data_IF_182170789627
#
_entry.id   IF_182170789627
#
_cell.length_a   1.000
_cell.length_b   1.000
_cell.length_c   1.000
_cell.angle_alpha   90.00
_cell.angle_beta   90.00
_cell.angle_gamma   90.00
#
_symmetry.space_group_name_H-M   'P 1'
#
loop_
_entity.id
_entity.type
_entity.pdbx_description
1 polymer ?
#
# COMPACT_ATOMS: atom_id res chain seq x y z
N UNK A 1 -4.48 -9.05 11.24
CA UNK A 1 -3.38 -9.35 10.13
C UNK A 1 -2.43 -10.05 10.46
N UNK A 2 -1.94 -11.74 10.20
CA UNK A 2 -1.49 -12.30 11.29
C UNK A 2 0.01 -12.78 10.89
N UNK A 3 0.78 -11.57 10.80
CA UNK A 3 1.92 -11.10 10.99
C UNK A 3 2.91 -12.02 11.92
N UNK A 4 2.93 -11.95 13.10
CA UNK A 4 3.07 -12.48 13.96
C UNK A 4 2.84 -14.21 14.10
N UNK A 5 2.12 -14.85 13.41
CA UNK A 5 1.43 -15.86 12.91
C UNK A 5 2.35 -16.43 12.29
N UNK A 6 3.02 -15.79 11.35
CA UNK A 6 3.93 -15.65 10.12
C UNK A 6 5.31 -16.23 10.66
N UNK A 7 5.58 -14.78 11.62
CA UNK A 7 6.94 -14.64 12.33
C UNK A 7 7.19 -15.88 12.98
N UNK A 8 6.24 -16.26 13.78
CA UNK A 8 6.35 -17.45 14.88
C UNK A 8 7.28 -18.87 14.00
N UNK A 9 6.43 -18.94 12.49
CA UNK A 9 6.93 -19.86 11.79
C UNK A 9 8.59 -19.77 11.37
N UNK A 10 8.74 -18.52 10.85
CA UNK A 10 9.98 -18.41 10.59
C UNK A 10 11.30 -18.18 11.41
N UNK A 11 10.85 -17.78 12.68
CA UNK A 11 11.77 -17.63 13.62
C UNK A 11 11.51 -18.30 15.14
N UNK A 12 12.28 -19.72 15.01
CA UNK A 12 11.63 -20.71 16.05
C UNK A 12 12.25 -20.53 17.47
N UNK A 13 11.40 -20.33 18.21
CA UNK A 13 11.40 -19.62 19.38
C UNK A 13 11.24 -17.80 19.67
N UNK A 14 11.07 -17.29 18.51
CA UNK A 14 10.90 -16.13 18.70
C UNK A 14 9.52 -15.45 19.78
N UNK A 15 8.78 -16.29 20.25
CA UNK A 15 7.99 -16.27 20.95
C UNK A 15 6.66 -14.84 20.77
N UNK A 16 6.51 -14.47 19.86
CA UNK A 16 5.46 -13.18 19.18
C UNK A 16 4.38 -12.99 19.70
N UNK A 17 3.96 -12.53 21.01
CA UNK A 17 2.58 -12.27 21.64
C UNK A 17 1.72 -12.61 20.69
N UNK A 18 0.90 -13.58 19.76
CA UNK A 18 0.01 -13.72 19.46
C UNK A 18 -1.40 -13.56 20.09
N UNK A 19 -1.91 -12.61 19.79
CA UNK A 19 -3.35 -12.28 20.77
C UNK A 19 -4.47 -12.81 19.76
N UNK A 20 -5.23 -13.89 20.71
CA UNK A 20 -6.55 -14.49 20.09
C UNK A 20 -7.06 -13.29 19.79
N UNK A 21 -8.28 -13.21 18.63
CA UNK A 21 -9.05 -11.80 18.06
C UNK A 21 -9.97 -12.26 19.04
N UNK A 22 -9.70 -10.97 19.84
CA UNK A 22 -11.30 -10.70 20.63
C UNK A 22 -12.75 -10.79 19.39
N UNK A 23 -13.42 -11.34 20.00
CA UNK A 23 -14.53 -11.86 19.70
C UNK A 23 -15.71 -10.20 19.62
N UNK A 24 -15.29 -9.12 20.31
CA UNK A 24 -16.05 -8.37 20.73
C UNK A 24 -16.04 -7.24 19.78
N UNK A 25 -14.97 -7.13 19.05
CA UNK A 25 -14.45 -5.88 17.63
C UNK A 25 -13.48 -6.57 16.99
N UNK A 26 -14.82 -6.35 15.77
CA UNK A 26 -14.24 -7.05 14.61
C UNK A 26 -12.99 -6.67 13.64
N UNK A 27 -11.84 -5.39 14.83
CA UNK A 27 -11.01 -4.85 14.35
C UNK A 27 -9.76 -5.72 14.86
N UNK A 28 -8.75 -6.42 13.99
CA UNK A 28 -7.60 -7.06 14.70
C UNK A 28 -6.39 -5.97 15.33
N UNK A 29 -6.70 -5.97 16.66
CA UNK A 29 -5.98 -5.13 17.76
C UNK A 29 -4.46 -5.61 17.40
N UNK A 30 -3.57 -4.68 16.40
CA UNK A 30 -2.01 -4.81 16.47
C UNK A 30 -1.52 -4.85 17.76
N UNK A 31 -1.04 -5.64 18.30
CA UNK A 31 -0.12 -6.11 19.79
C UNK A 31 1.34 -5.36 19.30
N UNK A 32 1.80 -5.48 18.64
CA UNK A 32 3.17 -4.92 18.44
C UNK A 32 3.00 -3.48 17.88
N UNK A 33 3.82 -2.88 18.82
CA UNK A 33 4.00 -0.86 19.50
C UNK A 33 4.99 -0.71 18.99
N UNK A 34 6.29 -1.62 18.78
CA UNK A 34 7.49 -1.00 18.38
C UNK A 34 7.93 -1.93 17.50
N UNK A 35 8.99 -1.83 16.33
CA UNK A 35 9.56 -2.33 15.67
C UNK A 35 10.83 -3.13 16.12
N UNK A 36 10.88 -4.96 16.21
CA UNK A 36 11.56 -5.30 16.39
C UNK A 36 12.54 -6.23 15.48
N UNK A 37 14.01 -6.87 15.79
CA UNK A 37 14.35 -7.11 14.88
C UNK A 37 14.73 -8.62 15.09
N UNK A 38 14.43 -10.11 14.46
CA UNK A 38 14.94 -10.99 14.83
C UNK A 38 15.70 -11.53 13.83
N UNK A 39 16.87 -12.30 14.55
CA UNK A 39 18.20 -13.25 13.60
C UNK A 39 17.14 -14.44 12.79
N UNK A 40 17.34 -14.64 11.47
CA UNK A 40 16.52 -15.66 11.10
C UNK A 40 17.68 -16.89 11.12
N UNK A 41 17.55 -18.63 11.54
CA UNK A 41 17.98 -19.67 11.02
C UNK A 41 18.63 -19.97 9.99
N UNK A 42 19.63 -19.11 9.69
CA UNK A 42 19.96 -19.26 8.31
C UNK A 42 20.68 -18.06 7.36
N UNK A 43 21.04 -17.08 8.59
CA UNK A 43 21.52 -15.43 8.51
C UNK A 43 20.37 -14.69 7.76
N UNK A 44 20.66 -13.42 7.96
CA UNK A 44 19.88 -12.32 7.49
C UNK A 44 19.07 -12.41 8.96
N UNK A 45 17.96 -11.47 8.64
CA UNK A 45 16.81 -10.67 10.12
C UNK A 45 15.92 -10.24 9.14
N UNK A 46 14.92 -10.21 10.14
CA UNK A 46 13.22 -9.62 10.10
C UNK A 46 12.70 -9.23 10.94
N UNK A 47 12.27 -7.66 10.39
CA UNK A 47 11.74 -6.49 10.99
C UNK A 47 10.49 -6.72 11.45
N UNK A 48 9.96 -6.79 12.21
CA UNK A 48 8.26 -7.09 12.59
C UNK A 48 7.82 -5.10 12.88
N UNK A 49 7.43 -4.65 11.98
CA UNK A 49 6.87 -3.18 11.77
C UNK A 49 5.21 -3.53 12.84
N UNK A 50 4.92 -2.28 13.44
CA UNK A 50 3.09 -2.13 13.74
C UNK A 50 2.60 -1.87 12.66
N UNK A 51 1.57 -2.08 12.84
CA UNK A 51 0.50 -2.32 11.29
C UNK A 51 0.54 -0.52 11.32
N UNK A 52 0.84 -0.28 10.04
CA UNK A 52 0.81 1.57 9.47
C UNK A 52 -0.83 1.35 9.43
N UNK A 53 -1.55 1.95 10.33
CA UNK A 53 -2.93 2.76 9.91
C UNK A 53 -3.41 3.45 9.35
N UNK A 54 -1.91 4.38 9.06
CA UNK A 54 -2.17 5.85 8.40
C UNK A 54 -0.55 6.39 7.80
N UNK A 55 -0.51 6.65 6.55
CA UNK A 55 0.87 6.81 6.10
C UNK A 55 0.71 8.63 6.30
N UNK A 56 1.51 8.93 6.86
CA UNK A 56 1.71 10.29 7.30
C UNK A 56 1.66 11.41 5.62
N UNK A 57 1.72 12.88 5.92
CA UNK A 57 1.28 13.86 4.88
C UNK A 57 2.61 13.49 3.92
N UNK A 58 2.15 12.61 2.93
CA UNK A 58 3.08 12.65 1.77
C UNK A 58 2.57 13.72 0.61
N UNK A 59 3.54 15.16 0.80
CA UNK A 59 2.96 15.88 -0.53
C UNK A 59 3.73 15.25 -1.75
N UNK A 60 3.20 14.51 -2.45
CA UNK A 60 3.17 13.84 -3.69
C UNK A 60 2.98 14.82 -4.62
N UNK A 61 3.61 15.01 -5.24
CA UNK A 61 3.69 15.60 -6.96
C UNK A 61 2.19 14.63 -7.45
N UNK A 62 1.71 14.79 -8.30
CA UNK A 62 1.10 14.48 -8.96
C UNK A 62 1.59 14.01 -9.88
N UNK A 63 2.18 14.19 -10.76
CA UNK A 63 3.20 13.85 -11.73
C UNK A 63 3.63 12.74 -11.47
N UNK A 64 3.92 12.68 -10.35
CA UNK A 64 4.74 10.90 -9.63
C UNK A 64 3.93 10.12 -9.13
N UNK A 65 2.51 10.35 -8.76
CA UNK A 65 1.66 9.45 -8.11
C UNK A 65 1.99 8.09 -9.22
N UNK A 66 1.48 8.31 -10.65
CA UNK A 66 1.76 7.39 -11.56
C UNK A 66 2.69 6.33 -11.23
N UNK A 67 3.74 7.15 -11.14
CA UNK A 67 4.98 5.89 -10.75
C UNK A 67 4.65 4.71 -10.02
N UNK A 68 4.26 5.60 -8.82
CA UNK A 68 3.97 4.41 -7.95
C UNK A 68 3.22 3.11 -8.11
N UNK A 69 2.28 3.17 -9.25
CA UNK A 69 1.29 2.20 -9.95
C UNK A 69 2.37 1.87 -11.39
N UNK A 70 2.84 0.57 -10.97
CA UNK A 70 4.20 -0.62 -11.89
C UNK A 70 2.98 -0.62 -13.35
N UNK A 71 1.49 -0.76 -12.98
CA UNK A 71 1.01 -1.17 -14.33
C UNK A 71 0.75 0.76 -15.30
N UNK A 72 0.44 1.19 -14.49
CA UNK A 72 0.35 3.02 -14.74
C UNK A 72 1.46 3.47 -15.37
N UNK A 73 2.43 3.22 -15.16
CA UNK A 73 4.01 3.40 -15.05
C UNK A 73 4.24 3.14 -16.63
N UNK A 74 3.87 1.53 -16.93
CA UNK A 74 4.69 1.32 -18.13
C UNK A 74 3.73 1.60 -19.19
N UNK A 75 2.01 1.71 -18.51
CA UNK A 75 1.22 2.30 -19.93
C UNK A 75 1.10 3.70 -19.96
N UNK A 76 1.75 4.84 -19.26
CA UNK A 76 2.12 5.69 -19.40
C UNK A 76 3.10 6.35 -20.82
N UNK A 77 4.29 5.37 -20.78
CA UNK A 77 4.94 5.38 -22.12
C UNK A 77 4.13 5.59 -23.42
N UNK A 78 3.52 5.15 -23.30
CA UNK A 78 2.68 5.14 -24.53
C UNK A 78 1.60 6.38 -24.65
N UNK A 79 1.66 7.27 -23.61
CA UNK A 79 0.83 8.35 -23.82
C UNK A 79 1.36 9.60 -24.79
N UNK A 80 0.27 10.31 -25.27
CA UNK A 80 0.83 11.48 -26.43
C UNK A 80 1.62 12.24 -25.77
N UNK A 81 1.32 12.68 -24.16
CA UNK A 81 2.13 14.17 -23.86
C UNK A 81 2.79 13.20 -22.20
N UNK A 82 4.06 14.07 -22.23
CA UNK A 82 4.89 13.60 -20.98
C UNK A 82 4.25 14.05 -19.99
N UNK A 83 3.69 14.83 -19.85
CA UNK A 83 2.91 15.24 -18.83
C UNK A 83 1.66 15.14 -18.44
N UNK A 84 1.14 13.81 -18.15
CA UNK A 84 0.01 12.94 -18.89
C UNK A 84 -0.48 12.92 -17.35
N UNK A 85 -1.08 13.29 -17.01
CA UNK A 85 -1.96 12.76 -15.13
C UNK A 85 -2.81 12.31 -15.43
N UNK A 86 -3.17 11.13 -16.76
CA UNK A 86 -3.72 10.36 -16.98
C UNK A 86 -5.21 10.24 -16.27
N UNK A 87 -5.85 11.67 -16.41
CA UNK A 87 -7.44 11.43 -15.81
C UNK A 87 -8.08 12.17 -16.64
N UNK A 88 -8.11 12.83 -17.80
CA UNK A 88 -8.52 13.23 -18.81
C UNK A 88 -7.77 14.22 -20.66
N UNK A 89 -6.72 13.75 -20.29
CA UNK A 89 -5.56 14.11 -21.49
C UNK A 89 -6.12 13.35 -22.63
N UNK A 90 -6.67 13.66 -23.77
CA UNK A 90 -6.97 13.45 -25.09
C UNK A 90 -5.50 12.54 -25.66
N UNK A 91 -5.83 10.76 -25.84
CA UNK A 91 -4.31 9.95 -26.29
C UNK A 91 -4.03 9.95 -25.42
N UNK A 92 -4.24 9.90 -23.81
CA UNK A 92 -3.87 9.17 -22.96
C UNK A 92 -3.68 7.09 -22.66
N UNK A 93 -2.72 6.65 -23.16
CA UNK A 93 -2.81 5.28 -22.79
C UNK A 93 -3.40 4.74 -22.05
N UNK A 94 -3.10 5.03 -20.55
CA UNK A 94 -3.70 4.24 -19.28
C UNK A 94 -4.90 4.42 -19.61
N UNK A 95 -5.97 5.71 -20.08
CA UNK A 95 -7.07 5.86 -20.18
C UNK A 95 -7.72 5.15 -21.00
N UNK A 96 -7.17 4.40 -22.41
CA UNK A 96 -7.30 3.88 -23.33
C UNK A 96 -7.05 1.96 -22.96
N UNK A 97 -6.07 1.86 -21.93
CA UNK A 97 -5.87 0.44 -21.63
C UNK A 97 -7.09 0.09 -20.32
N UNK A 98 -7.92 1.01 -19.79
CA UNK A 98 -8.71 0.91 -19.04
C UNK A 98 -9.98 0.30 -19.77
N UNK A 99 -10.57 1.05 -20.80
CA UNK A 99 -11.21 1.07 -21.64
C UNK A 99 -11.31 0.03 -22.47
N UNK A 100 -10.10 -0.80 -22.46
CA UNK A 100 -9.90 -1.71 -23.77
C UNK A 100 -9.35 -3.29 -22.47
N UNK A 101 -10.03 -2.70 -21.15
CA UNK A 101 -9.51 -3.77 -19.98
C UNK A 101 -8.17 -4.34 -19.78
N UNK A 102 -7.49 -3.56 -20.18
CA UNK A 102 -6.12 -3.98 -19.92
C UNK A 102 -5.84 -3.44 -18.83
N UNK A 103 -6.34 -2.81 -18.13
CA UNK A 103 -5.84 -1.82 -16.73
C UNK A 103 -7.45 -2.66 -15.67
N UNK A 104 -7.08 -3.17 -14.31
CA UNK A 104 -8.13 -3.56 -14.10
C UNK A 104 -8.47 -1.97 -13.37
N UNK A 105 -9.86 -1.70 -13.42
CA UNK A 105 -10.47 -0.91 -12.57
C UNK A 105 -10.31 0.08 -11.55
N UNK A 106 -10.44 -1.51 -10.33
CA UNK A 106 -9.82 -0.92 -9.32
C UNK A 106 -8.80 -0.41 -8.88
N UNK A 107 -7.60 -1.19 -10.04
CA UNK A 107 -6.03 0.06 -9.72
C UNK A 107 -6.29 1.47 -10.54
N UNK A 108 -7.12 1.72 -11.36
CA UNK A 108 -7.14 2.92 -11.76
C UNK A 108 -7.94 3.83 -10.61
N UNK A 109 -9.24 3.43 -9.95
CA UNK A 109 -9.81 3.80 -8.96
C UNK A 109 -8.78 4.22 -7.58
N UNK A 110 -7.81 2.87 -7.02
CA UNK A 110 -7.20 3.25 -6.39
C UNK A 110 -5.65 4.41 -6.67
N UNK A 111 -5.27 4.33 -8.11
CA UNK A 111 -4.78 5.74 -8.36
C UNK A 111 -5.33 7.14 -8.26
N UNK A 112 -6.41 7.17 -8.75
CA UNK A 112 -7.12 8.29 -8.65
C UNK A 112 -7.25 8.94 -7.10
N UNK A 113 -7.68 7.91 -6.11
CA UNK A 113 -7.83 7.93 -4.92
C UNK A 113 -6.68 8.74 -4.30
N UNK A 114 -5.61 8.58 -4.88
CA UNK A 114 -4.12 8.88 -3.99
C UNK A 114 -4.42 10.31 -4.71
N UNK A 115 -4.09 10.50 -6.19
CA UNK A 115 -4.16 11.61 -7.10
C UNK A 115 -5.09 12.43 -6.45
N UNK A 116 -6.28 12.33 -5.83
CA UNK A 116 -7.28 13.26 -5.18
C UNK A 116 -6.95 13.75 -3.88
N UNK A 117 -6.32 12.65 -2.63
CA UNK A 117 -5.97 12.61 -1.80
C UNK A 117 -4.94 14.11 -1.31
N UNK A 118 -5.73 15.34 -0.86
CA UNK A 118 -5.24 16.37 -1.15
C UNK A 118 -6.15 16.69 0.69
N UNK A 119 -6.11 15.26 1.45
CA UNK A 119 -6.37 15.89 2.62
C UNK A 119 -5.16 16.19 3.34
N UNK A 120 -5.33 17.08 4.19
CA UNK A 120 -5.07 17.96 5.08
C UNK A 120 -4.67 17.14 6.86
N UNK A 121 -6.20 16.42 6.35
CA UNK A 121 -6.73 15.32 7.50
C UNK A 121 -5.62 14.39 7.85
N UNK A 122 -4.40 14.49 8.10
CA UNK A 122 -3.34 13.58 9.03
C UNK A 122 -4.10 12.20 9.18
N UNK A 123 -4.88 11.83 9.74
CA UNK A 123 -4.99 10.66 10.09
C UNK A 123 -6.39 10.40 8.91
N UNK A 124 -6.73 9.27 8.50
CA UNK A 124 -8.18 8.09 8.53
C UNK A 124 -8.55 7.85 9.86
N UNK A 125 -10.12 8.19 9.70
CA UNK A 125 -10.49 8.05 10.83
C UNK A 125 -10.25 6.45 11.21
N UNK A 126 -10.18 5.95 12.40
CA UNK A 126 -10.42 4.50 12.79
C UNK A 126 -11.34 4.15 13.23
N UNK A 127 -12.27 3.31 12.01
CA UNK A 127 -13.72 2.68 12.29
C UNK A 127 -13.08 1.58 13.46
#
# INVERSE_FOLDING_TARGET
MGKSTLLNRLVPGADARTASISETHQTGQHTTTFSELYDLPGGGALIDIPGIKGFGTFDMDPAEVGHYFRDIFALSAGCRFHNCTHTHEPGCAVLRALDEHRLAPSRYVSYLSMLEDKDEAKYRPAY
#
